data_IF_096869719416
#
_entry.id   IF_096869719416
#
_cell.length_a   1.000
_cell.length_b   1.000
_cell.length_c   1.000
_cell.angle_alpha   90.00
_cell.angle_beta   90.00
_cell.angle_gamma   90.00
#
_symmetry.space_group_name_H-M   'P 1'
#
loop_
_entity.id
_entity.type
_entity.pdbx_description
1 polymer ?
#
# COMPACT_ATOMS: atom_id res chain seq x y z
N UNK A 1 0.55 -8.46 11.04
CA UNK A 1 -0.92 -7.44 11.02
C UNK A 1 -1.72 -7.58 10.09
N UNK A 2 -2.84 -7.84 10.14
CA UNK A 2 -4.24 -7.39 8.93
C UNK A 2 -4.30 -6.48 8.50
N UNK A 3 -4.93 -5.97 7.04
CA UNK A 3 -5.04 -5.02 7.15
C UNK A 3 -6.38 -4.53 6.29
N UNK A 4 -7.16 -4.10 6.77
CA UNK A 4 -8.75 -3.76 6.37
C UNK A 4 -8.71 -1.82 6.14
N UNK A 5 -10.27 -1.72 4.91
CA UNK A 5 -10.26 -0.76 4.40
C UNK A 5 -10.66 0.33 5.68
N UNK A 6 -11.84 -0.43 6.81
CA UNK A 6 -11.72 0.47 7.47
C UNK A 6 -10.62 1.16 8.37
N UNK A 7 -9.40 0.13 8.80
CA UNK A 7 -8.97 0.84 9.39
C UNK A 7 -7.95 1.78 8.74
N UNK A 8 -7.47 1.74 7.45
CA UNK A 8 -6.38 2.90 6.92
C UNK A 8 -7.72 3.88 6.19
N UNK A 9 -9.10 3.55 6.17
CA UNK A 9 -10.21 5.16 6.10
C UNK A 9 -10.19 5.96 7.39
N UNK A 10 -9.92 4.84 8.61
CA UNK A 10 -9.88 5.69 10.05
C UNK A 10 -8.57 6.42 10.73
N UNK A 11 -7.29 5.70 9.41
CA UNK A 11 -6.24 6.24 9.71
C UNK A 11 -6.07 7.93 9.32
N UNK A 12 -6.83 8.30 8.50
CA UNK A 12 -6.75 9.73 7.81
C UNK A 12 -6.65 9.29 6.31
N UNK A 13 -7.57 9.44 6.00
CA UNK A 13 -7.17 9.50 3.94
C UNK A 13 -6.43 10.83 3.84
N UNK A 14 -5.63 10.38 2.59
CA UNK A 14 -4.77 11.57 2.19
C UNK A 14 -5.00 10.89 0.74
N UNK A 15 -4.83 12.37 -0.42
CA UNK A 15 -4.83 12.01 -2.05
C UNK A 15 -3.69 12.24 -2.04
N UNK A 16 -2.52 10.88 -3.56
CA UNK A 16 -1.32 11.03 -3.63
C UNK A 16 -1.77 10.88 -5.36
N UNK A 17 -0.65 11.46 -6.07
CA UNK A 17 -0.37 11.26 -7.64
C UNK A 17 0.47 10.00 -7.81
N UNK A 18 0.59 8.98 -8.51
CA UNK A 18 1.49 8.18 -8.85
C UNK A 18 1.43 7.62 -9.91
N UNK A 19 2.57 7.17 -10.71
CA UNK A 19 2.72 6.84 -12.11
C UNK A 19 2.93 5.46 -11.93
N UNK A 20 1.74 5.01 -13.12
CA UNK A 20 1.68 3.57 -13.05
C UNK A 20 1.55 3.09 -14.47
N UNK A 21 2.87 2.58 -14.44
CA UNK A 21 3.24 1.40 -15.94
C UNK A 21 2.51 0.59 -16.03
N UNK A 22 1.99 0.17 -17.24
CA UNK A 22 1.37 -1.12 -17.61
C UNK A 22 2.87 -1.76 -18.46
N UNK A 23 3.02 -3.17 -18.56
CA UNK A 23 3.81 -3.42 -19.41
C UNK A 23 3.74 -3.57 -21.43
N UNK A 24 4.56 -3.11 -21.77
CA UNK A 24 4.35 -2.75 -22.95
C UNK A 24 3.22 -0.90 -23.47
N UNK A 25 2.97 -0.32 -21.98
CA UNK A 25 2.71 1.09 -22.33
C UNK A 25 3.39 2.14 -21.74
N UNK A 26 2.66 2.69 -22.35
CA UNK A 26 3.16 4.14 -21.51
C UNK A 26 3.29 4.92 -20.01
N UNK A 27 3.99 5.07 -19.26
CA UNK A 27 3.14 5.91 -17.86
C UNK A 27 2.37 6.42 -17.40
N UNK A 28 1.30 6.18 -16.68
CA UNK A 28 -0.36 7.08 -16.84
C UNK A 28 0.02 7.80 -15.26
N UNK A 29 -0.09 8.59 -15.10
CA UNK A 29 -0.25 9.62 -13.53
C UNK A 29 -1.58 9.47 -12.92
N UNK A 30 -1.69 8.32 -12.13
CA UNK A 30 -2.76 8.25 -11.26
C UNK A 30 -3.08 9.18 -10.06
N UNK A 31 -4.17 9.06 -9.55
CA UNK A 31 -4.53 9.13 -8.20
C UNK A 31 -5.30 8.77 -7.17
N UNK A 32 -4.33 8.27 -6.82
CA UNK A 32 -4.77 7.22 -4.89
C UNK A 32 -5.42 8.02 -3.80
N UNK A 33 -6.01 6.88 -3.55
CA UNK A 33 -6.37 7.57 -1.70
C UNK A 33 -6.04 7.15 -0.88
N UNK A 34 -5.96 6.92 0.28
CA UNK A 34 -5.30 6.10 0.77
C UNK A 34 -4.18 6.99 2.44
N UNK A 35 -3.42 5.86 3.00
CA UNK A 35 -2.82 6.41 4.01
C UNK A 35 -1.52 5.88 3.92
N UNK A 36 -0.56 6.77 4.57
CA UNK A 36 0.78 6.23 4.43
C UNK A 36 0.96 4.82 5.48
N UNK A 37 2.26 3.95 5.21
CA UNK A 37 1.87 2.48 5.82
C UNK A 37 2.19 2.64 7.24
N UNK A 38 3.46 3.57 7.52
CA UNK A 38 3.80 4.38 8.95
C UNK A 38 2.87 4.51 9.77
N UNK A 39 1.72 5.55 9.03
CA UNK A 39 0.52 5.89 9.96
C UNK A 39 -0.35 4.76 10.11
N UNK A 40 -0.46 3.97 9.25
CA UNK A 40 -1.70 2.96 9.28
C UNK A 40 -0.92 1.78 10.55
N UNK A 41 0.46 1.94 10.58
CA UNK A 41 1.39 0.87 11.34
C UNK A 41 0.80 1.30 12.96
N UNK A 42 1.14 3.01 12.83
CA UNK A 42 0.79 3.82 14.40
C UNK A 42 -0.09 3.30 14.94
N UNK A 43 -1.54 3.86 13.69
CA UNK A 43 -3.04 3.88 14.48
C UNK A 43 -2.90 2.89 14.45
N UNK A 44 -2.52 1.16 14.55
CA UNK A 44 -3.44 0.37 14.42
C UNK A 44 -2.30 -0.60 15.50
N UNK A 45 -1.49 0.87 16.20
CA UNK A 45 -1.02 0.15 17.56
C UNK A 45 0.54 -1.02 17.28
N UNK A 46 1.17 -0.85 16.25
CA UNK A 46 2.50 -1.63 15.66
C UNK A 46 3.48 -0.67 15.37
N UNK A 47 5.08 -0.44 16.11
CA UNK A 47 5.88 0.41 15.96
C UNK A 47 6.52 -0.15 14.75
N UNK A 48 7.52 0.70 13.80
CA UNK A 48 8.25 0.07 12.73
C UNK A 48 9.53 0.80 13.13
N UNK A 49 10.72 0.13 12.75
CA UNK A 49 12.36 0.86 13.02
C UNK A 49 13.03 0.31 12.09
N UNK A 50 14.13 1.34 11.89
CA UNK A 50 15.07 0.88 11.10
C UNK A 50 15.21 -0.32 10.52
N UNK A 51 15.54 -1.26 11.48
CA UNK A 51 15.82 -2.48 11.46
C UNK A 51 14.54 -3.65 11.18
N UNK A 52 13.75 -3.05 11.28
CA UNK A 52 12.64 -3.81 10.93
C UNK A 52 12.17 -4.19 9.23
N UNK A 53 11.59 -5.44 8.82
CA UNK A 53 11.37 -5.87 7.58
C UNK A 53 9.89 -6.51 7.35
N UNK A 54 9.42 -5.61 6.55
CA UNK A 54 8.35 -5.71 6.40
C UNK A 54 7.74 -6.37 4.93
N UNK A 55 7.18 -7.49 5.21
CA UNK A 55 6.81 -8.05 4.05
C UNK A 55 5.23 -8.07 3.85
N UNK A 56 4.74 -7.68 2.74
CA UNK A 56 3.57 -7.28 2.33
C UNK A 56 2.70 -8.31 1.54
N UNK A 57 2.00 -8.80 1.60
CA UNK A 57 1.31 -10.31 1.25
C UNK A 57 0.17 -9.93 0.94
N UNK A 58 -0.17 -10.18 -0.46
CA UNK A 58 -1.17 -10.54 -1.58
C UNK A 58 -2.41 -11.57 -1.11
N UNK A 59 -3.56 -11.89 -1.03
CA UNK A 59 -4.93 -12.54 -0.81
C UNK A 59 -3.94 -13.54 -2.16
N UNK A 60 -3.55 -13.03 -3.05
CA UNK A 60 -3.19 -14.17 -4.36
C UNK A 60 -1.88 -15.11 -4.47
N UNK A 61 -1.10 -14.41 -3.03
CA UNK A 61 0.41 -15.27 -2.99
C UNK A 61 1.34 -14.47 -3.41
N UNK A 62 1.06 -12.84 -4.09
CA UNK A 62 2.22 -12.02 -3.94
C UNK A 62 2.58 -11.67 -2.88
N UNK A 63 3.98 -11.35 -3.00
CA UNK A 63 4.58 -10.72 -1.65
C UNK A 63 5.63 -9.99 -1.84
N UNK A 64 5.94 -8.71 -0.82
CA UNK A 64 7.06 -7.87 -1.32
C UNK A 64 7.26 -7.58 0.03
N UNK A 65 9.04 -7.47 0.17
CA UNK A 65 9.66 -7.26 1.24
C UNK A 65 10.36 -5.90 1.21
N UNK A 66 10.05 -4.49 1.82
CA UNK A 66 10.29 -3.68 2.61
C UNK A 66 11.48 -3.36 3.30
N UNK A 67 12.59 -2.92 3.35
CA UNK A 67 13.14 -2.38 4.49
C UNK A 67 12.40 -1.44 5.34
N UNK A 68 12.83 -1.56 6.78
CA UNK A 68 12.31 -0.55 7.71
C UNK A 68 12.36 0.85 7.27
N UNK A 69 13.34 1.38 6.73
CA UNK A 69 13.71 2.29 5.83
C UNK A 69 12.31 2.89 4.94
N UNK A 70 12.43 2.24 3.99
CA UNK A 70 11.63 2.19 2.93
C UNK A 70 10.34 1.82 3.61
N UNK A 71 9.65 1.22 4.84
CA UNK A 71 8.56 0.65 5.20
C UNK A 71 7.83 2.31 5.74
N UNK A 72 8.83 3.41 6.49
CA UNK A 72 8.69 4.01 7.28
C UNK A 72 8.60 5.76 6.26
N UNK A 73 9.00 5.68 5.24
CA UNK A 73 9.30 7.05 4.60
C UNK A 73 7.36 7.28 4.11
N UNK A 74 7.10 8.20 4.59
CA UNK A 74 5.39 8.68 4.38
C UNK A 74 5.09 8.99 2.52
N UNK A 75 6.55 9.45 2.07
CA UNK A 75 6.25 9.50 0.87
C UNK A 75 6.38 8.69 -0.01
N UNK A 76 7.05 7.33 0.41
CA UNK A 76 7.17 6.09 -0.71
C UNK A 76 6.44 4.58 -0.42
N UNK A 77 6.19 4.67 0.97
CA UNK A 77 5.10 3.20 1.49
C UNK A 77 3.67 4.03 1.33
N UNK A 78 2.86 3.41 0.85
CA UNK A 78 1.50 3.78 0.67
C UNK A 78 0.24 2.87 0.48
N UNK A 79 -0.89 3.26 1.26
CA UNK A 79 -1.71 2.06 1.29
C UNK A 79 -2.98 2.75 1.11
N UNK A 80 -3.14 2.01 -0.27
CA UNK A 80 -4.69 2.86 -1.02
C UNK A 80 -5.64 2.22 -0.87
N UNK A 81 -6.64 3.02 -1.20
CA UNK A 81 -8.15 2.22 -0.77
C UNK A 81 -8.94 2.40 -2.02
N UNK A 82 -8.90 3.69 -2.74
CA UNK A 82 -8.97 3.96 -3.89
C UNK A 82 -8.26 5.09 -4.82
N UNK A 83 -8.65 4.14 -6.55
CA UNK A 83 -8.06 4.66 -7.18
C UNK A 83 -8.76 5.57 -7.90
N UNK A 84 -8.56 6.58 -8.71
CA UNK A 84 -9.19 7.72 -9.75
C UNK A 84 -10.68 8.09 -9.00
N UNK A 85 -10.85 7.98 -7.58
CA UNK A 85 -12.41 8.10 -7.17
C UNK A 85 -13.12 7.30 -6.91
N UNK A 86 -12.90 6.49 -7.48
CA UNK A 86 -13.75 4.63 -7.71
C UNK A 86 -12.75 3.95 -6.34
N UNK A 87 -13.73 3.05 -5.58
CA UNK A 87 -13.00 2.86 -4.97
C UNK A 87 -12.39 1.54 -4.99
N UNK A 88 -11.36 0.43 -4.62
CA UNK A 88 -10.81 -0.57 -4.98
C UNK A 88 -11.96 -1.88 -4.87
N UNK A 89 -12.50 -2.38 -5.26
CA UNK A 89 -12.76 -3.95 -4.99
C UNK A 89 -12.91 -4.93 -5.88
N UNK A 90 -12.68 -6.06 -6.28
CA UNK A 90 -13.01 -7.07 -6.07
C UNK A 90 -13.94 -7.57 -6.96
N UNK A 91 -14.35 -8.31 -8.31
CA UNK A 91 -15.26 -8.64 -8.69
C UNK A 91 -16.57 -8.71 -7.96
N UNK A 92 -16.80 -9.74 -7.07
CA UNK A 92 -17.68 -10.23 -6.23
C UNK A 92 -18.09 -8.66 -5.16
N UNK A 93 -17.49 -7.16 -5.46
CA UNK A 93 -17.58 -6.53 -4.48
C UNK A 93 -17.23 -6.47 -3.42
N UNK A 94 -16.00 -7.35 -2.79
CA UNK A 94 -15.41 -6.99 -1.73
C UNK A 94 -14.34 -5.81 -1.79
N UNK A 95 -13.91 -5.46 -0.79
CA UNK A 95 -13.45 -3.88 -0.85
C UNK A 95 -11.74 -4.65 -0.67
N UNK A 96 -10.65 -4.11 -1.03
CA UNK A 96 -9.34 -4.73 -0.96
C UNK A 96 -8.66 -3.34 -0.89
N UNK A 97 -6.74 -3.63 -0.25
CA UNK A 97 -6.12 -2.60 0.06
C UNK A 97 -4.87 -2.93 -1.02
N UNK A 98 -4.56 -1.92 -1.83
CA UNK A 98 -3.03 -2.34 -2.34
C UNK A 98 -1.99 -1.36 -2.09
N UNK A 99 -1.08 -1.90 -1.67
CA UNK A 99 0.38 -1.31 -1.63
C UNK A 99 0.95 -0.11 -2.81
N UNK A 100 1.38 0.81 -2.61
CA UNK A 100 2.15 1.68 -3.40
C UNK A 100 3.62 1.88 -2.90
N UNK A 101 4.83 2.17 -3.89
CA UNK A 101 5.83 2.70 -3.75
C UNK A 101 5.70 3.66 -4.68
N UNK A 102 5.36 4.98 -4.08
CA UNK A 102 4.96 6.18 -5.32
C UNK A 102 6.30 6.59 -5.71
N UNK A 103 7.47 6.22 -5.40
CA UNK A 103 8.75 6.63 -6.24
C UNK A 103 9.05 5.49 -6.68
N UNK A 104 8.69 4.73 -6.97
CA UNK A 104 8.77 3.65 -8.19
C UNK A 104 8.27 3.69 -9.35
N UNK A 105 9.65 4.06 -10.41
CA UNK A 105 8.83 4.33 -11.32
C UNK A 105 7.97 3.06 -12.68
N UNK A 106 8.58 1.99 -11.99
CA UNK A 106 7.99 0.80 -12.59
C UNK A 106 6.73 0.02 -12.20
N UNK A 107 5.96 0.53 -10.98
CA UNK A 107 5.16 -0.29 -10.35
C UNK A 107 5.10 -1.57 -9.88
N UNK A 108 6.44 -2.43 -10.25
CA UNK A 108 6.38 -3.65 -10.07
C UNK A 108 6.55 -4.02 -8.73
N UNK A 109 6.81 -3.29 -7.95
CA UNK A 109 6.58 -3.27 -6.06
C UNK A 109 5.22 -3.35 -5.32
N UNK A 110 4.15 -2.97 -6.01
CA UNK A 110 3.07 -2.25 -5.89
C UNK A 110 1.90 -3.74 -5.20
N UNK A 111 2.16 -3.69 -4.27
CA UNK A 111 0.99 -5.07 -3.60
C UNK A 111 -0.67 -4.86 -3.56
N UNK A 112 -0.78 -5.55 -4.46
CA UNK A 112 -2.89 -5.14 -4.84
C UNK A 112 -3.10 -6.68 -4.21
N UNK A 113 -4.25 -6.22 -3.76
CA UNK A 113 -4.88 -7.26 -2.61
C UNK A 113 -4.48 -7.72 -1.74
N UNK A 114 -3.83 -6.63 -1.05
CA UNK A 114 -2.92 -6.33 0.23
C UNK A 114 -4.15 -7.20 1.19
N UNK A 115 -3.26 -8.36 1.92
CA UNK A 115 -4.54 -9.00 2.74
C UNK A 115 -3.75 -8.61 4.30
N UNK A 116 -2.77 -8.93 4.87
CA UNK A 116 -1.37 -8.51 5.69
C UNK A 116 -0.39 -8.20 5.25
N UNK A 117 0.62 -8.06 6.68
CA UNK A 117 1.87 -7.25 6.48
C UNK A 117 2.73 -7.86 7.99
N UNK A 118 3.21 -8.89 7.55
CA UNK A 118 4.46 -9.38 8.79
C UNK A 118 5.72 -8.46 8.79
N UNK A 119 5.80 -8.08 10.20
CA UNK A 119 6.42 -7.25 10.89
C UNK A 119 7.44 -7.90 11.58
N UNK A 120 9.24 -7.89 10.94
CA UNK A 120 9.87 -8.43 11.71
C UNK A 120 10.96 -7.21 12.15
N UNK A 121 12.06 -8.13 13.15
CA UNK A 121 12.78 -7.14 13.55
C UNK A 121 14.46 -8.09 13.27
#
# INVERSE_FOLDING_TARGET
MKIKTEDVSGAGLTTVCASFKKSRQAPENRKYTGVSFKRLAEYTGHSLSQESICVFKASDGFSIALTGEEAMDTEQCFIAVSEAGEALTLEAGKPYCMMLMLRDATSQRWCRYLDEVDIRE
#
